data_IF_644822480518
#
_entry.id   IF_644822480518
#
_cell.length_a   1.000
_cell.length_b   1.000
_cell.length_c   1.000
_cell.angle_alpha   90.00
_cell.angle_beta   90.00
_cell.angle_gamma   90.00
#
_symmetry.space_group_name_H-M   'P 1'
#
loop_
_entity.id
_entity.type
_entity.pdbx_description
1 polymer ?
#
# COMPACT_ATOMS: atom_id res chain seq x y z
N UNK A 1 -5.22 -1.55 -26.13
CA UNK A 1 -5.45 -0.99 -27.27
C UNK A 1 -4.76 -0.32 -27.58
N UNK A 2 -3.56 -0.30 -28.79
CA UNK A 2 -1.97 0.28 -28.83
C UNK A 2 -3.16 2.13 -29.45
N UNK A 3 -2.28 2.46 -28.34
CA UNK A 3 -2.30 3.97 -29.05
C UNK A 3 -1.48 4.47 -29.85
N UNK A 4 -0.62 3.90 -30.42
CA UNK A 4 0.51 4.64 -31.68
C UNK A 4 -0.50 4.04 -32.57
N UNK A 5 -1.57 2.74 -32.81
CA UNK A 5 -2.50 2.47 -34.17
C UNK A 5 -3.20 4.00 -34.33
N UNK A 6 -4.20 4.19 -32.96
CA UNK A 6 -4.56 5.72 -32.86
C UNK A 6 -3.76 7.13 -33.98
N UNK A 7 -2.71 7.19 -33.31
CA UNK A 7 -1.93 8.25 -33.14
C UNK A 7 -1.30 7.93 -35.03
N UNK A 8 -1.09 7.20 -35.50
CA UNK A 8 -0.46 6.19 -36.72
C UNK A 8 -2.22 6.93 -37.45
N UNK A 9 -3.05 6.53 -37.38
CA UNK A 9 -4.15 6.68 -37.90
C UNK A 9 -5.02 8.50 -38.53
N UNK A 10 -4.42 8.74 -36.84
CA UNK A 10 -5.18 10.63 -36.81
C UNK A 10 -3.87 11.08 -37.86
N UNK A 11 -2.56 10.98 -37.97
CA UNK A 11 -1.20 11.31 -38.94
C UNK A 11 -1.78 11.23 -40.70
N UNK A 12 -1.94 10.14 -40.23
CA UNK A 12 -2.67 9.48 -41.85
C UNK A 12 -3.76 10.41 -42.68
N UNK A 13 -4.72 10.35 -41.52
CA UNK A 13 -6.06 11.29 -41.93
C UNK A 13 -5.55 12.91 -42.10
N UNK A 14 -4.32 13.16 -41.62
CA UNK A 14 -4.53 15.00 -41.49
C UNK A 14 -3.13 15.21 -42.29
N UNK A 15 -2.62 14.02 -43.15
CA UNK A 15 -1.64 13.63 -44.62
C UNK A 15 -2.73 13.86 -45.51
N UNK A 16 -3.82 13.48 -45.96
CA UNK A 16 -5.13 13.58 -46.58
C UNK A 16 -5.76 14.85 -46.97
N UNK A 17 -5.68 15.63 -45.84
CA UNK A 17 -6.22 16.58 -45.78
C UNK A 17 -6.04 17.77 -46.68
N UNK A 18 -4.53 17.82 -46.70
CA UNK A 18 -4.15 18.78 -48.07
C UNK A 18 -4.29 18.32 -49.15
N UNK A 19 -5.08 17.50 -49.75
CA UNK A 19 -4.67 17.63 -51.23
C UNK A 19 -6.73 17.61 -51.67
N UNK A 20 -7.36 17.77 -51.11
CA UNK A 20 -9.03 16.98 -51.57
C UNK A 20 -9.82 18.14 -51.56
N UNK A 21 -10.75 17.81 -52.58
CA UNK A 21 -11.44 19.17 -53.21
C UNK A 21 -13.07 18.50 -53.47
N UNK A 22 -13.51 17.91 -52.71
CA UNK A 22 -15.00 17.43 -52.75
C UNK A 22 -15.82 17.82 -50.85
N UNK A 23 -16.75 18.40 -51.12
CA UNK A 23 -18.15 18.42 -49.58
C UNK A 23 -17.98 17.43 -49.10
N UNK A 24 -18.61 16.07 -49.45
CA UNK A 24 -18.68 14.89 -49.18
C UNK A 24 -17.40 14.17 -48.52
N UNK A 25 -15.89 14.17 -49.21
CA UNK A 25 -15.33 13.17 -48.46
C UNK A 25 -14.32 14.35 -47.32
N UNK A 26 -14.91 15.95 -47.12
CA UNK A 26 -14.81 16.26 -46.04
C UNK A 26 -15.72 16.09 -44.59
N UNK A 27 -17.18 15.72 -44.77
CA UNK A 27 -18.34 15.33 -44.42
C UNK A 27 -18.22 14.11 -43.43
N UNK A 28 -17.66 13.29 -44.18
CA UNK A 28 -17.26 11.80 -43.70
C UNK A 28 -15.78 11.80 -43.31
N UNK A 29 -14.80 12.68 -43.25
CA UNK A 29 -13.85 12.53 -42.49
C UNK A 29 -14.20 13.36 -41.30
N UNK A 30 -15.16 14.28 -41.11
CA UNK A 30 -15.74 15.06 -39.71
C UNK A 30 -16.22 14.16 -38.83
N UNK A 31 -17.22 13.11 -39.13
CA UNK A 31 -17.97 12.11 -38.95
C UNK A 31 -16.65 11.27 -38.23
N UNK A 32 -15.71 11.01 -39.26
CA UNK A 32 -14.80 10.07 -38.88
C UNK A 32 -14.19 10.77 -37.26
N UNK A 33 -13.85 11.79 -37.41
CA UNK A 33 -12.90 12.30 -36.39
C UNK A 33 -13.53 12.25 -35.45
N UNK A 34 -15.15 12.72 -35.04
CA UNK A 34 -16.05 12.74 -34.07
C UNK A 34 -15.90 11.44 -33.32
N UNK A 35 -15.98 10.39 -34.30
CA UNK A 35 -16.06 8.88 -33.94
C UNK A 35 -14.84 8.47 -33.47
N UNK A 36 -13.82 8.96 -33.89
CA UNK A 36 -12.41 9.20 -33.35
C UNK A 36 -12.41 9.71 -31.52
N UNK A 37 -13.03 10.81 -31.64
CA UNK A 37 -13.31 11.09 -30.51
C UNK A 37 -14.11 10.48 -29.14
N UNK A 38 -14.97 10.09 -29.56
CA UNK A 38 -15.73 9.34 -28.55
C UNK A 38 -14.63 8.29 -28.18
N UNK A 39 -14.23 7.65 -28.83
CA UNK A 39 -13.24 6.61 -28.66
C UNK A 39 -12.65 6.67 -27.60
N UNK A 40 -11.57 8.41 -27.56
CA UNK A 40 -10.72 8.52 -27.06
C UNK A 40 -11.38 8.96 -25.88
N UNK A 41 -12.07 9.91 -25.68
CA UNK A 41 -13.26 10.32 -24.19
C UNK A 41 -13.52 8.89 -23.83
N UNK A 42 -14.03 7.82 -24.10
CA UNK A 42 -14.23 6.64 -23.23
C UNK A 42 -12.95 6.02 -22.87
N UNK A 43 -12.09 5.67 -23.76
CA UNK A 43 -10.82 5.16 -23.26
C UNK A 43 -10.33 6.36 -21.88
N UNK A 44 -10.23 7.37 -21.99
CA UNK A 44 -9.15 8.19 -21.21
C UNK A 44 -10.60 8.40 -20.24
N UNK A 45 -11.68 7.84 -19.95
CA UNK A 45 -12.05 7.87 -18.45
C UNK A 45 -12.28 6.77 -18.14
N UNK A 46 -12.37 5.35 -18.77
CA UNK A 46 -12.04 4.23 -18.36
C UNK A 46 -10.50 4.16 -17.34
N UNK A 47 -9.63 4.60 -18.18
CA UNK A 47 -8.72 4.42 -17.71
C UNK A 47 -8.45 5.60 -16.55
N UNK A 48 -8.73 6.35 -16.56
CA UNK A 48 -8.67 7.65 -15.12
C UNK A 48 -9.62 6.50 -13.86
N UNK A 49 -10.44 5.86 -14.11
CA UNK A 49 -11.12 4.89 -13.55
C UNK A 49 -10.21 3.64 -12.88
N UNK A 50 -9.56 3.31 -13.57
CA UNK A 50 -8.39 2.26 -13.39
C UNK A 50 -7.25 3.02 -12.84
N UNK A 51 -7.07 3.70 -13.06
CA UNK A 51 -5.56 4.30 -12.22
C UNK A 51 -6.05 4.13 -10.67
N UNK A 52 -7.18 5.17 -10.33
CA UNK A 52 -7.81 5.95 -9.53
C UNK A 52 -8.10 4.20 -8.45
N UNK A 53 -8.59 3.21 -8.74
CA UNK A 53 -9.02 1.84 -8.61
C UNK A 53 -7.51 1.44 -8.06
N UNK A 54 -6.35 1.23 -8.76
CA UNK A 54 -5.08 0.90 -8.44
C UNK A 54 -4.10 1.85 -7.42
N UNK A 55 -4.75 2.89 -7.78
CA UNK A 55 -4.04 3.95 -6.25
C UNK A 55 -4.46 3.47 -5.14
N UNK A 56 -5.85 3.33 -5.10
CA UNK A 56 -6.70 2.77 -4.27
C UNK A 56 -6.26 1.70 -3.35
N UNK A 57 -5.92 0.52 -4.42
CA UNK A 57 -5.20 -0.52 -3.73
C UNK A 57 -4.22 -0.57 -3.40
N UNK A 58 -3.13 0.10 -4.24
CA UNK A 58 -1.78 0.48 -3.61
C UNK A 58 -1.68 1.23 -2.22
N UNK A 59 -2.47 1.92 -2.03
CA UNK A 59 -2.16 2.42 -0.54
C UNK A 59 -3.03 1.43 0.71
N UNK A 60 -4.02 0.73 -0.06
CA UNK A 60 -4.22 -0.14 0.77
C UNK A 60 -3.14 -1.31 1.35
N UNK A 61 -2.96 -1.82 0.24
CA UNK A 61 -1.56 -2.86 0.78
C UNK A 61 -0.48 -2.20 0.82
N UNK A 62 0.12 -1.16 0.85
CA UNK A 62 1.12 -0.39 1.92
C UNK A 62 0.90 -0.32 3.03
N UNK A 63 -0.32 0.03 3.30
CA UNK A 63 -0.78 -0.08 5.19
C UNK A 63 -0.47 -1.61 5.64
N UNK A 64 -1.49 -2.41 4.88
CA UNK A 64 -1.33 -4.03 5.09
C UNK A 64 0.55 -4.23 5.35
N UNK A 65 1.42 -3.54 4.48
CA UNK A 65 2.17 -4.55 4.35
C UNK A 65 3.63 -3.66 6.21
N UNK A 66 2.94 -2.45 6.01
CA UNK A 66 3.69 -1.64 7.24
C UNK A 66 3.35 -2.20 8.74
N UNK A 67 1.69 -2.59 8.20
CA UNK A 67 1.28 -3.22 9.74
C UNK A 67 2.13 -5.09 9.62
N UNK A 68 2.14 -5.36 8.68
CA UNK A 68 3.39 -7.11 8.98
C UNK A 68 4.46 -7.00 9.18
N UNK A 69 5.23 -5.56 8.74
CA UNK A 69 6.70 -5.66 8.40
C UNK A 69 6.91 -4.90 10.31
N UNK A 70 5.47 -4.21 10.67
CA UNK A 70 5.66 -4.28 12.27
C UNK A 70 5.50 -5.34 13.09
N UNK A 71 4.54 -6.10 12.73
CA UNK A 71 4.72 -7.46 13.51
C UNK A 71 6.06 -8.55 12.98
N UNK A 72 6.57 -8.66 12.47
CA UNK A 72 7.63 -9.35 11.94
C UNK A 72 8.83 -9.11 13.13
N UNK A 73 8.82 -7.49 12.98
CA UNK A 73 10.16 -6.93 14.13
C UNK A 73 9.63 -7.49 15.60
N UNK A 74 8.54 -7.97 15.74
CA UNK A 74 8.38 -8.41 17.54
C UNK A 74 8.56 -10.47 17.18
N UNK A 75 8.70 -10.88 17.99
CA UNK A 75 9.11 -12.34 18.41
C UNK A 75 8.41 -12.40 19.68
N UNK A 76 7.35 -13.30 19.88
CA UNK A 76 6.52 -13.55 21.13
C UNK A 76 7.28 -14.50 21.94
N UNK A 77 7.41 -14.35 23.22
CA UNK A 77 8.15 -14.88 24.21
C UNK A 77 7.55 -15.12 25.82
N UNK A 78 7.55 -16.11 26.23
CA UNK A 78 6.15 -15.81 27.21
C UNK A 78 5.15 -15.24 27.42
N UNK A 79 4.35 -14.94 26.68
CA UNK A 79 3.23 -14.41 26.64
C UNK A 79 3.42 -12.95 25.81
N UNK A 80 4.64 -12.59 25.97
CA UNK A 80 4.85 -10.63 25.45
C UNK A 80 5.60 -11.25 23.86
N UNK A 81 5.78 -9.47 23.65
CA UNK A 81 6.12 -9.22 22.54
C UNK A 81 7.48 -8.86 23.16
N UNK A 82 8.58 -8.97 21.96
CA UNK A 82 10.06 -8.40 22.16
C UNK A 82 10.28 -7.73 20.72
N UNK A 83 10.70 -6.65 20.39
CA UNK A 83 11.03 -5.98 19.58
C UNK A 83 12.45 -6.36 19.18
N UNK A 84 12.55 -6.46 17.58
CA UNK A 84 14.27 -7.08 17.08
C UNK A 84 15.11 -5.28 17.00
N UNK A 85 15.92 -5.39 17.39
CA UNK A 85 16.95 -4.21 17.33
C UNK A 85 17.62 -3.94 15.87
N UNK A 86 18.18 -3.39 15.31
CA UNK A 86 19.20 -3.35 13.62
C UNK A 86 19.97 -3.68 13.76
N UNK A 87 20.73 -4.40 14.80
CA UNK A 87 21.87 -5.54 15.14
C UNK A 87 21.24 -6.47 14.94
N UNK A 88 20.24 -6.63 15.47
CA UNK A 88 19.24 -8.37 15.36
C UNK A 88 19.22 -8.93 16.48
N UNK A 89 19.77 -8.00 17.78
CA UNK A 89 19.78 -7.97 18.90
C UNK A 89 18.13 -7.84 18.98
N UNK A 90 17.59 -7.69 20.72
CA UNK A 90 16.38 -7.78 21.21
C UNK A 90 16.38 -6.17 21.89
N UNK A 91 15.18 -5.09 21.29
CA UNK A 91 15.41 -3.91 22.15
C UNK A 91 14.94 -4.20 23.97
N UNK A 92 15.57 -3.52 25.04
CA UNK A 92 15.30 -3.74 26.45
C UNK A 92 13.89 -2.99 26.66
N UNK A 93 12.76 -3.26 26.16
CA UNK A 93 11.31 -2.97 25.94
C UNK A 93 10.25 -4.48 25.80
N UNK A 94 9.77 -4.11 26.40
CA UNK A 94 8.26 -5.18 26.49
C UNK A 94 6.94 -4.77 25.92
N UNK A 95 6.56 -5.13 25.19
CA UNK A 95 5.49 -5.14 23.99
C UNK A 95 4.12 -6.05 24.69
N UNK A 96 3.29 -4.94 24.40
CA UNK A 96 2.07 -6.12 24.50
C UNK A 96 2.00 -6.78 23.22
N UNK A 97 1.56 -8.10 23.65
CA UNK A 97 1.40 -9.27 22.36
C UNK A 97 -0.02 -8.69 21.16
N UNK A 98 -0.80 -8.27 21.83
CA UNK A 98 -2.27 -8.06 21.34
C UNK A 98 -2.00 -6.69 20.29
N UNK A 99 -1.02 -5.76 21.38
CA UNK A 99 -1.63 -4.20 20.82
C UNK A 99 -0.09 -3.31 19.58
N UNK A 100 0.59 -4.42 20.20
CA UNK A 100 2.18 -4.42 19.58
C UNK A 100 3.00 -2.90 20.02
N UNK A 101 2.11 -2.27 21.50
CA UNK A 101 2.61 -1.09 22.19
C UNK A 101 3.55 -1.75 23.17
N UNK A 102 4.31 -0.74 23.41
CA UNK A 102 5.26 -0.60 24.73
C UNK A 102 4.53 -0.53 26.30
N UNK A 103 4.93 -1.26 26.93
CA UNK A 103 4.01 -1.46 28.41
C UNK A 103 5.06 -1.60 29.34
N UNK A 104 5.05 -0.51 30.30
CA UNK A 104 5.62 -0.38 31.43
C UNK A 104 5.21 -1.43 32.97
N UNK A 105 6.01 -2.11 33.92
CA UNK A 105 5.24 -1.89 34.86
C UNK A 105 5.71 -0.77 36.08
N UNK A 106 5.16 -0.78 37.10
CA UNK A 106 5.45 0.60 37.73
C UNK A 106 6.14 0.33 38.64
N UNK A 107 5.99 -1.15 39.66
CA UNK A 107 7.05 -1.67 40.60
C UNK A 107 7.95 -2.75 39.94
N UNK A 108 9.06 -3.11 40.93
CA UNK A 108 9.87 -3.96 40.51
C UNK A 108 8.87 -5.26 40.55
N UNK A 109 8.51 -5.58 41.40
CA UNK A 109 7.34 -7.20 42.00
C UNK A 109 6.61 -7.01 41.08
N UNK A 110 5.87 -5.98 39.93
CA UNK A 110 4.96 -5.71 39.65
C UNK A 110 4.96 -6.39 37.67
N UNK A 111 3.71 -7.04 37.47
CA UNK A 111 3.94 -7.78 35.94
C UNK A 111 3.46 -6.17 35.01
N UNK A 112 3.68 -6.68 33.38
CA UNK A 112 3.93 -5.68 33.12
C UNK A 112 2.41 -5.82 32.53
N UNK A 113 1.53 -4.59 32.37
CA UNK A 113 0.27 -4.65 31.75
C UNK A 113 -0.06 -3.85 30.87
N UNK A 114 -1.17 -4.15 29.62
CA UNK A 114 -1.61 -3.42 28.75
C UNK A 114 -2.51 -2.50 29.34
N UNK A 115 -2.91 -1.17 29.39
CA UNK A 115 -3.77 -0.46 29.88
C UNK A 115 -5.45 -0.87 28.53
N UNK A 116 -4.68 -0.59 27.43
CA UNK A 116 -5.49 -0.98 26.21
C UNK A 116 -6.49 -2.20 26.14
N UNK A 117 -5.72 -3.22 26.20
CA UNK A 117 -6.45 -4.77 25.84
C UNK A 117 -6.26 -5.57 27.18
N UNK A 118 -5.88 -4.78 28.27
CA UNK A 118 -5.78 -5.45 29.79
C UNK A 118 -4.95 -6.80 30.07
N UNK A 119 -4.39 -7.01 28.94
CA UNK A 119 -3.21 -8.02 29.01
C UNK A 119 -1.93 -7.80 30.12
N UNK A 120 -1.68 -9.05 30.96
CA UNK A 120 -0.87 -9.08 31.45
C UNK A 120 0.19 -9.92 31.13
N UNK A 121 1.83 -9.82 31.72
CA UNK A 121 2.76 -10.67 31.43
C UNK A 121 2.70 -11.57 32.51
N UNK A 122 3.21 -13.02 32.30
CA UNK A 122 3.85 -14.30 33.08
C UNK A 122 4.69 -13.87 34.10
N UNK A 123 5.22 -12.71 33.88
CA UNK A 123 6.73 -12.43 34.70
C UNK A 123 7.10 -11.31 34.92
N UNK A 124 7.09 -10.50 36.05
CA UNK A 124 7.51 -9.63 37.00
C UNK A 124 8.38 -8.22 36.33
N UNK A 125 8.83 -7.19 36.33
CA UNK A 125 9.89 -6.45 35.71
C UNK A 125 10.79 -6.99 36.44
N UNK A 126 11.60 -7.33 37.32
CA UNK A 126 12.62 -7.75 38.18
C UNK A 126 13.23 -8.91 37.50
N UNK A 127 12.24 -9.87 36.94
CA UNK A 127 12.80 -11.17 36.06
C UNK A 127 13.28 -10.88 34.41
N UNK A 128 12.94 -9.13 33.95
CA UNK A 128 12.81 -9.21 32.52
C UNK A 128 14.43 -9.57 31.84
N UNK A 129 15.42 -9.00 32.97
CA UNK A 129 16.93 -9.31 32.59
C UNK A 129 16.87 -10.57 32.38
N UNK A 130 16.41 -12.03 32.95
CA UNK A 130 16.30 -13.16 33.20
C UNK A 130 15.41 -13.63 31.60
N UNK A 131 14.60 -13.36 31.31
CA UNK A 131 13.58 -13.41 30.36
C UNK A 131 14.17 -12.70 29.26
N UNK A 132 15.05 -11.56 28.80
CA UNK A 132 15.57 -11.45 27.90
C UNK A 132 17.14 -12.31 27.10
N UNK A 133 17.87 -12.94 27.88
CA UNK A 133 18.38 -14.03 28.13
C UNK A 133 18.06 -15.30 27.12
N UNK A 134 16.56 -15.23 27.45
CA UNK A 134 16.12 -16.80 27.30
C UNK A 134 15.31 -16.52 25.78
N UNK A 135 15.64 -15.26 25.05
CA UNK A 135 14.69 -15.20 23.84
C UNK A 135 15.98 -15.67 22.68
N UNK A 136 15.03 -16.36 21.62
CA UNK A 136 15.98 -16.78 20.61
C UNK A 136 16.99 -16.23 19.81
#
# INVERSE_FOLDING_TARGET
MDVGLIIASLKNGLGALSTIQSNEVLRERIAFIGEQIDVLQKTHAATEQKLAEAIAKNVELTKQIEAYRAQEQFVLHRTAAFRKDTSGGYARAVYCPNCFKAVGADFSDSTFHCATCGWCSEFEKRDLDSVMKTLP
#
